data_IF_443549033303
#
_entry.id   IF_443549033303
#
_cell.length_a   1.000
_cell.length_b   1.000
_cell.length_c   1.000
_cell.angle_alpha   90.00
_cell.angle_beta   90.00
_cell.angle_gamma   90.00
#
_symmetry.space_group_name_H-M   'P 1'
#
loop_
_entity.id
_entity.type
_entity.pdbx_description
1 polymer ?
#
# COMPACT_ATOMS: atom_id res chain seq x y z
N UNK A 1 -14.34 -20.56 7.20
CA UNK A 1 -12.43 -19.62 7.79
C UNK A 1 -11.75 -20.41 6.26
N UNK A 2 -11.58 -21.20 6.12
CA UNK A 2 -10.80 -21.59 5.00
C UNK A 2 -11.23 -20.87 4.12
N UNK A 3 -12.28 -20.96 2.91
CA UNK A 3 -12.48 -20.09 1.93
C UNK A 3 -12.09 -18.98 1.93
N UNK A 4 -11.99 -18.02 2.78
CA UNK A 4 -11.39 -16.88 3.11
C UNK A 4 -9.95 -16.63 2.83
N UNK A 5 -9.43 -17.33 3.19
CA UNK A 5 -8.20 -17.11 3.25
C UNK A 5 -7.46 -18.11 1.68
N UNK A 6 -8.71 -19.03 0.93
CA UNK A 6 -7.93 -19.55 -0.04
C UNK A 6 -8.26 -18.00 -1.17
N UNK A 7 -9.40 -17.24 -0.95
CA UNK A 7 -9.84 -16.03 -2.05
C UNK A 7 -9.00 -15.07 -1.57
N UNK A 8 -8.31 -14.89 -0.29
CA UNK A 8 -7.32 -14.06 0.26
C UNK A 8 -6.03 -14.14 -0.72
N UNK A 9 -5.85 -15.24 -0.71
CA UNK A 9 -4.47 -15.59 -1.60
C UNK A 9 -4.42 -15.97 -2.96
N UNK A 10 -5.76 -15.81 -3.55
CA UNK A 10 -5.62 -15.92 -5.02
C UNK A 10 -6.06 -14.08 -5.59
N UNK A 11 -6.12 -13.51 -4.34
CA UNK A 11 -6.27 -12.00 -4.95
C UNK A 11 -5.15 -11.45 -4.84
N UNK A 12 -4.16 -12.26 -3.94
CA UNK A 12 -2.34 -12.01 -3.81
C UNK A 12 -1.63 -12.16 -4.64
N UNK A 13 -1.94 -13.53 -5.30
CA UNK A 13 -1.09 -14.25 -6.68
C UNK A 13 -1.36 -13.58 -7.88
N UNK A 14 -2.50 -12.57 -7.91
CA UNK A 14 -3.03 -11.43 -8.80
C UNK A 14 -4.10 -12.71 -9.94
N UNK A 15 -4.85 -13.31 -9.30
CA UNK A 15 -5.53 -14.23 -9.69
C UNK A 15 -7.25 -13.82 -9.35
N UNK A 16 -7.41 -12.34 -9.35
CA UNK A 16 -7.92 -11.22 -8.99
C UNK A 16 -9.49 -11.97 -9.20
N UNK A 17 -10.01 -12.74 -10.56
CA UNK A 17 -11.29 -13.28 -11.06
C UNK A 17 -11.89 -14.27 -10.54
N UNK A 18 -10.84 -15.42 -10.13
CA UNK A 18 -11.39 -16.22 -9.09
C UNK A 18 -11.34 -16.07 -7.96
N UNK A 19 -10.55 -14.84 -6.93
CA UNK A 19 -10.88 -14.30 -5.96
C UNK A 19 -11.94 -13.75 -5.96
N UNK A 20 -12.34 -13.10 -6.91
CA UNK A 20 -13.78 -12.62 -6.56
C UNK A 20 -14.78 -13.13 -6.59
N UNK A 21 -14.66 -14.08 -7.60
CA UNK A 21 -15.81 -15.45 -8.01
C UNK A 21 -15.88 -16.13 -6.28
N UNK A 22 -15.05 -16.72 -5.78
CA UNK A 22 -15.00 -17.03 -4.46
C UNK A 22 -15.32 -16.54 -3.43
N UNK A 23 -15.26 -15.19 -3.32
CA UNK A 23 -15.39 -13.94 -2.12
C UNK A 23 -16.82 -13.77 -2.61
N UNK A 24 -17.95 -13.90 -3.31
CA UNK A 24 -19.33 -13.72 -3.96
C UNK A 24 -20.06 -14.72 -3.76
N UNK A 25 -19.31 -16.03 -4.04
CA UNK A 25 -20.03 -17.26 -3.14
C UNK A 25 -19.89 -17.43 -1.67
N UNK A 26 -18.69 -17.09 -1.08
CA UNK A 26 -18.97 -16.63 0.40
C UNK A 26 -19.72 -15.60 0.67
N UNK A 27 -19.81 -14.68 0.08
CA UNK A 27 -20.81 -13.47 0.48
C UNK A 27 -22.35 -14.48 0.30
N UNK A 28 -22.43 -14.90 -0.68
CA UNK A 28 -24.19 -15.85 -0.98
C UNK A 28 -24.27 -16.31 0.60
N UNK A 29 -23.17 -17.38 0.50
CA UNK A 29 -23.37 -18.50 1.68
C UNK A 29 -23.41 -17.94 2.93
N UNK A 30 -22.72 -17.18 3.25
CA UNK A 30 -22.93 -16.21 4.60
C UNK A 30 -22.88 -14.69 4.72
N UNK A 31 -24.01 -14.12 4.80
CA UNK A 31 -24.81 -12.87 3.88
C UNK A 31 -23.56 -11.81 5.61
N UNK A 32 -24.08 -12.35 6.28
CA UNK A 32 -23.64 -11.61 7.58
C UNK A 32 -21.85 -11.47 8.21
N UNK A 33 -21.14 -12.17 7.81
CA UNK A 33 -20.06 -12.45 8.11
C UNK A 33 -18.85 -11.35 7.16
N UNK A 34 -18.37 -10.95 8.17
CA UNK A 34 -17.68 -9.40 7.34
C UNK A 34 -16.58 -9.54 6.66
N UNK A 35 -15.55 -10.97 6.15
CA UNK A 35 -14.55 -10.82 5.91
C UNK A 35 -14.74 -11.48 4.68
N UNK A 36 -15.86 -12.30 3.97
CA UNK A 36 -16.20 -12.44 2.62
C UNK A 36 -16.39 -11.41 1.75
N UNK A 37 -17.42 -10.13 2.29
CA UNK A 37 -17.23 -8.57 1.84
C UNK A 37 -15.97 -7.87 1.84
N UNK A 38 -15.41 -7.97 2.60
CA UNK A 38 -14.32 -7.58 2.65
C UNK A 38 -13.22 -8.10 1.75
N UNK A 39 -13.05 -8.89 1.65
CA UNK A 39 -12.29 -9.82 0.36
C UNK A 39 -12.89 -9.65 -1.13
N UNK A 40 -14.18 -9.48 -1.23
CA UNK A 40 -14.69 -9.13 -2.51
C UNK A 40 -14.48 -7.55 -2.83
N UNK A 41 -14.85 -6.70 -1.80
CA UNK A 41 -14.49 -5.35 -2.24
C UNK A 41 -13.16 -4.96 -2.23
N UNK A 42 -12.11 -5.96 -1.98
CA UNK A 42 -10.48 -6.00 -2.17
C UNK A 42 -10.40 -6.68 -3.67
N UNK A 43 -11.06 -7.52 -3.21
CA UNK A 43 -10.95 -8.17 -5.45
C UNK A 43 -11.77 -6.89 -6.08
N UNK A 44 -12.52 -6.34 -6.28
CA UNK A 44 -12.74 -4.80 -7.30
C UNK A 44 -11.85 -3.98 -7.37
N UNK A 45 -11.36 -3.94 -5.82
CA UNK A 45 -10.28 -3.04 -6.11
C UNK A 45 -9.31 -3.14 -6.44
N UNK A 46 -8.76 -4.46 -6.69
CA UNK A 46 -7.54 -5.06 -7.28
C UNK A 46 -8.09 -5.15 -8.71
N UNK A 47 -9.00 -5.45 -9.47
CA UNK A 47 -9.59 -5.18 -10.52
C UNK A 47 -9.91 -3.79 -11.10
N UNK A 48 -9.41 -2.81 -10.65
CA UNK A 48 -9.69 -1.31 -10.50
C UNK A 48 -11.15 -0.89 -10.92
N UNK A 49 -12.20 -1.64 -9.99
CA UNK A 49 -13.40 -1.28 -10.33
C UNK A 49 -13.31 -0.66 -8.85
N UNK A 50 -13.48 0.35 -8.35
CA UNK A 50 -13.48 0.92 -7.43
C UNK A 50 -15.00 1.98 -6.78
N UNK A 51 -15.31 1.60 -8.47
CA UNK A 51 -17.17 1.78 -7.67
C UNK A 51 -18.11 0.90 -7.22
N UNK A 52 -17.87 -0.11 -7.47
CA UNK A 52 -17.93 -1.42 -6.99
C UNK A 52 -17.15 -1.62 -5.85
N UNK A 53 -16.28 -1.39 -5.64
CA UNK A 53 -15.25 -1.35 -4.27
C UNK A 53 -15.73 -0.80 -3.31
N UNK A 54 -16.02 0.21 -3.61
CA UNK A 54 -16.34 1.56 -2.27
C UNK A 54 -17.86 1.39 -2.95
N UNK A 55 -19.15 0.74 -3.46
CA UNK A 55 -20.61 0.34 -2.57
C UNK A 55 -20.07 -0.50 -1.78
N UNK A 56 -19.77 -1.61 -1.66
CA UNK A 56 -19.62 -2.68 -0.85
C UNK A 56 -19.03 -2.11 0.96
N UNK A 57 -17.47 -1.67 0.19
CA UNK A 57 -16.61 -0.97 1.82
C UNK A 57 -17.52 0.01 2.10
N UNK A 58 -18.52 0.80 1.14
CA UNK A 58 -19.54 2.30 2.03
C UNK A 58 -20.29 1.89 3.12
N UNK A 59 -21.11 0.55 2.31
CA UNK A 59 -21.88 0.08 3.12
C UNK A 59 -21.33 -1.04 4.46
N UNK A 60 -20.26 -1.50 4.57
CA UNK A 60 -19.59 -1.94 5.71
C UNK A 60 -19.22 -0.80 6.69
N UNK A 61 -18.81 0.17 5.79
CA UNK A 61 -18.35 1.57 6.88
C UNK A 61 -19.54 2.43 7.48
N UNK A 62 -20.94 2.34 6.67
CA UNK A 62 -21.83 2.97 6.85
C UNK A 62 -22.91 1.88 8.52
N UNK A 63 -22.11 0.56 8.37
CA UNK A 63 -22.90 -0.58 9.38
C UNK A 63 -21.94 -0.09 10.49
N UNK A 64 -20.87 -0.14 10.74
CA UNK A 64 -19.84 0.85 11.64
C UNK A 64 -19.12 -0.01 12.02
N UNK A 65 -18.35 -0.95 10.71
CA UNK A 65 -17.47 -2.12 10.26
C UNK A 65 -16.30 -1.00 10.06
N UNK A 66 -15.40 -0.39 11.37
CA UNK A 66 -14.55 0.49 11.46
C UNK A 66 -12.75 0.03 11.78
N UNK A 67 -13.04 -1.16 11.53
CA UNK A 67 -11.49 -2.24 11.82
C UNK A 67 -10.79 -1.70 10.70
N UNK A 68 -9.21 -1.78 10.91
CA UNK A 68 -8.24 -1.30 10.10
C UNK A 68 -8.64 -1.89 8.65
N UNK A 69 -8.72 -3.24 8.30
CA UNK A 69 -8.93 -3.98 7.09
C UNK A 69 -10.03 -3.19 6.37
N UNK A 70 -11.07 -3.31 6.71
CA UNK A 70 -11.79 -2.73 6.41
C UNK A 70 -11.48 -1.01 6.00
N UNK A 71 -11.23 -0.21 6.79
CA UNK A 71 -10.80 1.19 6.57
C UNK A 71 -9.31 1.47 5.83
N UNK A 72 -8.62 0.43 6.02
CA UNK A 72 -7.62 0.24 4.78
C UNK A 72 -8.03 0.22 3.34
N UNK A 73 -8.92 -0.88 2.86
CA UNK A 73 -9.38 -1.61 1.79
C UNK A 73 -10.40 -0.05 1.01
N UNK A 74 -10.87 0.29 1.97
CA UNK A 74 -11.34 1.15 1.65
C UNK A 74 -11.07 2.59 1.67
N UNK A 75 -10.01 2.91 1.74
CA UNK A 75 -9.04 4.34 1.62
C UNK A 75 -8.28 4.23 0.65
N UNK A 76 -7.75 3.10 0.02
CA UNK A 76 -7.59 3.10 -1.42
C UNK A 76 -8.20 3.10 -2.30
N UNK A 77 -9.27 2.50 -2.21
CA UNK A 77 -10.68 2.99 -3.41
C UNK A 77 -10.73 4.34 -3.59
N UNK A 78 -10.53 5.30 -2.53
CA UNK A 78 -10.36 6.82 -2.76
C UNK A 78 -9.48 7.36 -3.21
N UNK A 79 -8.17 6.69 -2.84
CA UNK A 79 -6.64 6.66 -3.86
C UNK A 79 -7.04 6.39 -5.01
N UNK A 80 -7.46 5.39 -5.98
CA UNK A 80 -8.13 5.24 -6.57
C UNK A 80 -9.19 5.88 -7.63
N UNK A 81 -9.95 6.56 -6.97
CA UNK A 81 -10.89 7.05 -7.55
C UNK A 81 -9.98 9.00 -7.90
N UNK A 82 -9.17 9.45 -7.00
CA UNK A 82 -8.67 10.70 -6.99
C UNK A 82 -7.59 10.61 -8.01
N UNK A 83 -7.03 8.96 -8.60
CA UNK A 83 -6.05 9.08 -9.42
C UNK A 83 -7.06 9.29 -10.88
N UNK A 84 -7.92 8.51 -10.61
CA UNK A 84 -8.76 8.62 -11.68
C UNK A 84 -9.45 9.89 -12.55
N UNK A 85 -9.55 10.87 -11.47
CA UNK A 85 -10.46 12.36 -11.46
C UNK A 85 -9.70 13.27 -10.97
N UNK A 86 -8.46 12.89 -10.37
CA UNK A 86 -7.06 14.70 -9.74
C UNK A 86 -8.50 14.91 -9.00
N UNK A 87 -9.55 14.93 -8.54
CA UNK A 87 -10.40 15.50 -7.57
C UNK A 87 -9.84 15.23 -5.52
N UNK A 88 -9.10 16.70 -5.28
CA UNK A 88 -8.20 16.73 -4.18
C UNK A 88 -9.05 16.28 -2.63
N UNK A 89 -10.64 16.20 -3.12
CA UNK A 89 -11.70 15.99 -1.89
C UNK A 89 -11.54 14.41 -1.81
N UNK A 90 -11.11 13.52 -2.84
CA UNK A 90 -11.10 12.14 -3.01
C UNK A 90 -9.72 11.83 -2.06
N UNK A 91 -8.75 12.50 -2.29
CA UNK A 91 -7.17 11.92 -1.53
C UNK A 91 -7.58 12.38 -0.26
N UNK A 92 -8.27 13.74 0.15
CA UNK A 92 -8.76 14.07 1.42
C UNK A 92 -8.87 13.07 2.29
N UNK A 93 -10.31 12.26 1.34
CA UNK A 93 -11.14 11.11 2.43
C UNK A 93 -10.41 9.59 2.58
N UNK A 94 -9.25 9.41 1.58
CA UNK A 94 -8.93 8.48 1.53
C UNK A 94 -8.00 8.87 2.75
N UNK A 95 -6.99 9.74 2.98
CA UNK A 95 -6.55 10.42 4.28
C UNK A 95 -7.23 9.96 5.28
N UNK A 96 -7.90 10.31 5.25
CA UNK A 96 -8.86 10.32 6.64
C UNK A 96 -9.08 9.08 7.27
N UNK A 97 -9.86 8.40 6.63
CA UNK A 97 -9.86 7.07 6.55
C UNK A 97 -8.52 6.06 6.85
N UNK A 98 -7.66 6.49 6.31
CA UNK A 98 -5.79 5.57 6.73
C UNK A 98 -6.05 6.52 8.03
N UNK A 99 -5.96 7.24 8.38
CA UNK A 99 -5.69 8.08 9.57
C UNK A 99 -6.66 7.51 10.57
N UNK A 100 -7.87 7.27 10.06
CA UNK A 100 -8.66 7.38 11.40
C UNK A 100 -8.89 4.97 11.78
N UNK A 101 -8.20 4.65 10.77
CA UNK A 101 -7.77 2.97 11.12
C UNK A 101 -6.09 3.42 11.88
N UNK A 102 -5.45 4.22 11.49
CA UNK A 102 -4.16 4.36 12.43
C UNK A 102 -4.52 4.54 13.78
N UNK A 103 -5.63 5.43 14.00
CA UNK A 103 -5.92 5.97 15.19
C UNK A 103 -6.59 4.72 16.19
N UNK A 104 -7.22 4.34 15.60
CA UNK A 104 -8.12 2.93 16.24
C UNK A 104 -6.90 1.67 16.43
N UNK A 105 -6.09 1.56 15.60
CA UNK A 105 -5.22 0.74 16.30
C UNK A 105 -3.64 1.16 15.60
N UNK A 106 -3.28 1.65 16.72
CA UNK A 106 -1.74 2.50 16.23
C UNK A 106 -0.73 1.68 16.43
N UNK A 107 -0.52 0.23 16.20
CA UNK A 107 0.38 -0.55 15.66
C UNK A 107 0.15 -1.12 14.23
N UNK A 108 -0.72 -0.74 13.59
CA UNK A 108 -0.85 -0.92 12.35
C UNK A 108 -0.07 0.39 11.15
N UNK A 109 1.50 -0.19 11.06
CA UNK A 109 2.02 0.47 10.24
C UNK A 109 1.74 0.63 8.85
N UNK A 110 0.85 0.24 8.17
CA UNK A 110 0.56 -0.02 7.04
C UNK A 110 -0.23 1.66 6.67
N UNK A 111 -1.50 1.18 7.83
CA UNK A 111 -2.76 2.18 7.80
C UNK A 111 -1.55 3.83 8.09
N UNK A 112 -1.26 3.69 8.69
CA UNK A 112 -0.11 4.79 9.63
C UNK A 112 0.91 5.39 8.33
N UNK A 113 1.84 4.58 7.50
CA UNK A 113 2.50 5.11 6.09
C UNK A 113 1.59 5.84 5.41
N UNK A 114 0.55 5.00 4.86
CA UNK A 114 -0.26 5.87 3.86
C UNK A 114 -1.00 6.48 3.87
N UNK A 115 -1.29 7.27 5.97
CA UNK A 115 -2.07 8.45 5.68
C UNK A 115 -0.66 9.37 5.96
N UNK A 116 0.62 8.56 6.22
CA UNK A 116 1.82 10.04 6.36
C UNK A 116 1.99 10.53 4.67
N UNK A 117 2.30 9.36 4.29
CA UNK A 117 2.06 9.88 2.11
C UNK A 117 1.03 10.94 1.87
N UNK A 118 -0.67 10.60 1.75
CA UNK A 118 -1.79 10.86 1.60
C UNK A 118 -1.63 12.38 2.14
N UNK A 119 -1.46 12.73 3.75
CA UNK A 119 -0.64 13.94 4.13
C UNK A 119 0.04 14.81 3.65
N UNK A 120 1.49 14.00 2.75
CA UNK A 120 2.10 14.89 2.28
C UNK A 120 1.62 15.32 0.62
N UNK A 121 0.70 14.44 0.09
CA UNK A 121 0.51 14.68 -1.29
C UNK A 121 -0.78 15.77 -1.17
N UNK A 122 -1.28 16.40 0.50
CA UNK A 122 -2.14 17.29 0.17
C UNK A 122 -1.59 18.38 1.33
N UNK A 123 -0.31 18.78 0.43
CA UNK A 123 0.47 19.77 0.76
C UNK A 123 0.98 20.00 3.06
N UNK A 124 0.01 18.50 3.51
CA UNK A 124 -0.16 18.85 4.95
C UNK A 124 1.77 17.98 5.69
N UNK A 125 2.85 18.92 4.74
CA UNK A 125 4.35 18.17 5.21
C UNK A 125 4.66 17.79 6.77
N UNK A 126 4.11 18.67 7.70
CA UNK A 126 4.74 18.65 9.23
C UNK A 126 3.66 17.46 9.39
N UNK A 127 2.35 17.42 9.28
CA UNK A 127 1.25 16.02 9.30
C UNK A 127 2.31 14.83 9.02
N UNK A 128 2.56 14.67 7.99
CA UNK A 128 3.04 13.92 6.92
C UNK A 128 4.44 13.29 8.12
N UNK A 129 5.24 14.15 8.08
CA UNK A 129 6.77 13.87 9.22
C UNK A 129 6.30 13.17 10.39
N UNK A 130 5.37 13.79 10.84
CA UNK A 130 4.63 13.30 12.31
C UNK A 130 4.41 11.90 12.34
N UNK A 131 3.67 11.94 11.46
CA UNK A 131 2.95 10.55 10.85
C UNK A 131 3.98 9.00 10.79
N UNK A 132 5.00 9.56 9.63
CA UNK A 132 5.95 9.13 9.50
C UNK A 132 6.97 8.49 10.64
N UNK A 133 7.05 9.43 11.15
CA UNK A 133 7.70 9.56 12.77
C UNK A 133 7.43 8.43 13.97
N UNK A 134 5.97 8.64 13.84
CA UNK A 134 5.31 7.13 14.62
C UNK A 134 5.22 5.77 14.16
N UNK A 135 5.32 6.00 12.51
CA UNK A 135 5.47 4.74 11.91
C UNK A 135 6.54 4.25 12.43
N UNK A 136 7.94 4.91 12.37
CA UNK A 136 8.95 4.67 12.59
C UNK A 136 9.48 4.19 14.06
N UNK A 137 8.80 4.63 15.24
CA UNK A 137 9.17 4.04 16.44
C UNK A 137 8.15 2.87 16.21
N UNK A 138 7.49 2.31 15.39
CA UNK A 138 6.51 1.39 15.41
C UNK A 138 7.47 -0.38 15.29
N UNK A 139 7.87 0.15 13.48
CA UNK A 139 8.69 -0.68 12.68
C UNK A 139 10.00 -0.49 12.92
N UNK A 140 10.51 0.13 13.72
CA UNK A 140 12.13 0.68 13.92
C UNK A 140 12.53 1.09 12.73
N UNK A 141 13.97 1.73 12.64
CA UNK A 141 14.76 2.50 11.36
C UNK A 141 15.72 1.64 10.48
N UNK A 142 15.79 0.31 11.05
CA UNK A 142 16.34 -1.08 10.09
C UNK A 142 15.75 -1.71 9.02
N UNK A 143 16.31 -2.22 8.38
CA UNK A 143 15.69 -3.44 7.33
C UNK A 143 15.08 -4.78 8.49
N UNK A 144 14.12 -5.26 8.24
CA UNK A 144 13.70 -6.49 8.49
C UNK A 144 13.86 -7.61 7.68
N UNK A 145 14.97 -8.57 8.42
CA UNK A 145 15.22 -9.74 7.57
C UNK A 145 14.76 -10.42 6.73
N UNK A 146 14.27 -10.73 5.40
CA UNK A 146 13.29 -11.47 4.61
C UNK A 146 11.88 -11.09 4.73
N UNK A 147 11.71 -10.09 4.70
CA UNK A 147 10.90 -9.09 4.96
C UNK A 147 10.73 -7.90 4.18
N UNK A 148 9.89 -7.99 2.70
CA UNK A 148 10.45 -7.29 1.84
C UNK A 148 9.43 -5.87 2.36
N UNK A 149 8.28 -5.96 2.99
CA UNK A 149 6.95 -5.14 3.08
C UNK A 149 7.43 -4.31 4.18
N UNK A 150 7.48 -4.98 5.24
CA UNK A 150 7.77 -4.35 6.49
C UNK A 150 9.63 -3.53 6.25
N UNK A 151 10.39 -4.03 5.61
CA UNK A 151 11.32 -3.24 5.01
C UNK A 151 11.26 -1.52 4.40
N UNK A 152 10.20 -2.13 3.50
CA UNK A 152 10.17 -1.25 2.62
C UNK A 152 9.23 0.00 3.23
N UNK A 153 8.31 -0.53 4.16
CA UNK A 153 7.84 0.59 5.03
C UNK A 153 8.43 1.40 6.31
N UNK A 154 9.70 1.03 6.20
CA UNK A 154 10.91 1.59 7.18
C UNK A 154 11.42 2.90 5.85
N UNK A 155 11.63 2.01 5.07
CA UNK A 155 12.23 2.90 3.76
C UNK A 155 11.32 4.49 3.52
N UNK A 156 9.73 3.67 3.52
CA UNK A 156 8.78 5.16 2.83
C UNK A 156 8.95 6.13 4.41
N UNK A 157 8.96 5.43 5.43
CA UNK A 157 9.27 6.63 6.69
C UNK A 157 10.29 7.37 6.67
N UNK A 158 11.53 6.86 6.25
CA UNK A 158 12.73 7.31 6.23
C UNK A 158 12.97 8.64 5.43
N UNK A 159 12.03 8.23 3.94
CA UNK A 159 11.76 8.91 3.01
C UNK A 159 10.77 10.23 3.00
N UNK A 160 9.87 10.18 3.84
CA UNK A 160 8.80 11.29 4.25
C UNK A 160 9.81 12.46 4.98
N UNK A 161 10.69 11.70 5.69
CA UNK A 161 11.22 12.80 6.43
C UNK A 161 12.15 13.49 6.10
N UNK A 162 12.75 13.57 4.86
CA UNK A 162 13.67 13.71 4.16
C UNK A 162 14.96 12.58 3.97
N UNK A 163 15.19 11.55 4.92
CA UNK A 163 16.32 10.82 4.66
C UNK A 163 16.81 10.00 3.38
N UNK A 164 16.64 11.00 2.50
CA UNK A 164 16.87 10.11 1.51
C UNK A 164 18.20 9.32 0.94
N UNK A 165 19.38 9.36 1.48
CA UNK A 165 20.20 8.17 1.75
C UNK A 165 19.98 7.04 1.88
N UNK A 166 19.56 7.10 3.23
CA UNK A 166 18.82 6.08 4.54
C UNK A 166 17.92 5.22 3.91
N UNK A 167 16.76 6.01 3.10
CA UNK A 167 15.45 5.48 2.21
C UNK A 167 15.83 4.55 1.59
N UNK A 168 16.96 4.98 0.27
CA UNK A 168 17.63 4.21 -0.51
C UNK A 168 18.51 3.11 -0.22
N UNK A 169 18.94 2.96 0.91
CA UNK A 169 19.86 1.98 1.65
C UNK A 169 18.83 0.95 1.89
N UNK A 170 17.45 1.40 2.30
CA UNK A 170 16.66 0.46 3.28
C UNK A 170 15.77 -0.11 1.82
N UNK A 171 15.30 0.99 0.96
CA UNK A 171 14.63 0.29 -0.44
C UNK A 171 15.72 -0.94 -1.02
N UNK A 172 17.22 -0.94 -1.23
CA UNK A 172 18.26 -1.93 -1.22
C UNK A 172 17.83 -2.87 -0.26
N UNK A 173 17.99 -2.58 0.50
CA UNK A 173 17.75 -4.50 1.14
C UNK A 173 16.24 -4.43 1.09
N UNK A 174 15.23 -4.07 0.95
CA UNK A 174 14.02 -4.68 0.36
C UNK A 174 13.92 -5.61 -0.98
N UNK A 175 14.58 -4.81 -1.96
CA UNK A 175 14.83 -5.62 -3.42
C UNK A 175 15.34 -6.75 -3.06
N UNK A 176 16.81 -6.47 -2.61
CA UNK A 176 17.34 -7.80 -2.21
C UNK A 176 17.06 -8.80 -0.94
N UNK A 177 16.07 -8.36 -0.75
CA UNK A 177 14.92 -9.59 0.37
C UNK A 177 14.31 -10.39 -0.88
N UNK A 178 13.61 -10.20 -1.93
CA UNK A 178 12.40 -10.56 -2.81
C UNK A 178 12.70 -9.83 -4.02
N UNK A 179 13.88 -10.49 -4.21
CA UNK A 179 14.45 -10.03 -5.80
C UNK A 179 12.99 -10.75 -6.54
N UNK A 180 12.38 -11.46 -6.72
CA UNK A 180 11.24 -12.20 -7.60
C UNK A 180 10.08 -11.32 -7.47
N UNK A 181 10.14 -10.19 -6.78
CA UNK A 181 8.45 -9.93 -6.26
C UNK A 181 8.03 -8.51 -7.27
N UNK A 182 8.82 -8.33 -8.50
CA UNK A 182 8.85 -6.71 -9.51
C UNK A 182 7.75 -6.15 -9.24
N UNK A 183 6.46 -7.36 -8.87
CA UNK A 183 4.80 -6.09 -8.99
C UNK A 183 5.27 -5.19 -7.73
N UNK A 184 6.00 -6.19 -6.20
CA UNK A 184 5.90 -5.30 -5.00
C UNK A 184 6.70 -4.02 -5.42
N UNK A 185 8.36 -4.25 -5.88
CA UNK A 185 9.12 -3.23 -6.69
C UNK A 185 8.75 -2.35 -7.25
N UNK A 186 7.87 -2.46 -8.55
CA UNK A 186 7.07 -1.72 -9.62
C UNK A 186 6.19 -0.57 -8.85
N UNK A 187 5.56 -1.19 -7.37
CA UNK A 187 4.49 -0.45 -6.22
C UNK A 187 5.51 0.36 -5.40
N UNK A 188 6.20 -0.42 -4.70
CA UNK A 188 7.22 0.64 -4.06
C UNK A 188 7.77 1.84 -5.12
N UNK A 189 8.34 1.54 -6.05
CA UNK A 189 8.94 2.51 -6.98
C UNK A 189 7.98 3.96 -6.86
N UNK A 190 7.07 3.52 -7.76
CA UNK A 190 6.02 4.31 -8.14
C UNK A 190 5.36 5.38 -7.02
N UNK A 191 5.45 4.54 -5.48
CA UNK A 191 4.94 5.42 -4.28
C UNK A 191 6.23 6.61 -4.43
N UNK A 192 7.68 5.80 -3.94
CA UNK A 192 8.77 6.35 -4.07
C UNK A 192 9.13 7.79 -4.50
N UNK A 193 8.40 7.21 -5.88
CA UNK A 193 8.48 8.79 -6.83
C UNK A 193 7.48 9.38 -7.05
N UNK A 194 6.21 9.06 -6.37
CA UNK A 194 5.70 10.39 -6.08
C UNK A 194 5.86 11.21 -4.56
N UNK A 195 6.52 10.35 -3.93
CA UNK A 195 6.74 11.49 -2.21
C UNK A 195 8.44 12.28 -2.83
N UNK A 196 8.75 11.56 -3.86
CA UNK A 196 10.19 12.56 -4.24
C UNK A 196 9.80 13.99 -4.93
N UNK A 197 8.66 13.47 -5.76
CA UNK A 197 7.91 14.77 -6.75
C UNK A 197 7.79 15.46 -5.91
N UNK A 198 6.73 15.11 -4.60
CA UNK A 198 6.16 16.14 -3.27
C UNK A 198 6.89 17.25 -2.77
N UNK A 199 8.11 16.17 -2.42
CA UNK A 199 9.08 16.51 -1.72
C UNK A 199 10.50 17.98 -2.38
N UNK A 200 9.92 18.40 -3.76
CA UNK A 200 10.90 18.73 -4.77
C UNK A 200 12.58 18.21 -4.57
N UNK A 201 12.58 16.93 -4.13
CA UNK A 201 14.07 16.07 -3.89
C UNK A 201 14.83 16.80 -5.16
N UNK A 202 16.37 16.69 -4.42
CA UNK A 202 17.04 16.93 -5.52
C UNK A 202 17.55 15.67 -6.45
N UNK A 203 18.09 15.65 -7.48
CA UNK A 203 18.46 14.88 -8.55
C UNK A 203 19.37 13.79 -7.62
N UNK A 204 19.96 14.14 -7.29
CA UNK A 204 21.63 13.09 -6.43
C UNK A 204 20.19 12.53 -5.28
N UNK A 205 19.22 12.85 -4.69
CA UNK A 205 18.58 12.42 -3.94
C UNK A 205 17.94 11.48 -4.32
N UNK A 206 17.50 11.62 -5.30
CA UNK A 206 16.44 11.32 -6.32
C UNK A 206 16.70 9.35 -7.13
N UNK A 207 17.89 9.94 -7.44
CA UNK A 207 18.92 9.07 -7.83
C UNK A 207 19.25 8.35 -6.85
N UNK A 208 19.86 8.66 -5.65
CA UNK A 208 19.94 7.77 -4.48
C UNK A 208 18.78 6.84 -3.98
N UNK A 209 17.66 7.34 -3.90
CA UNK A 209 16.25 6.83 -3.39
C UNK A 209 16.19 5.82 -4.44
N UNK A 210 15.88 5.71 -6.09
CA UNK A 210 15.36 4.92 -7.29
C UNK A 210 16.24 4.31 -7.61
N UNK A 211 17.60 4.14 -7.66
CA UNK A 211 18.30 3.22 -7.82
C UNK A 211 18.44 1.55 -7.24
N UNK A 212 17.97 1.37 -6.46
CA UNK A 212 17.82 -0.04 -6.33
C UNK A 212 16.69 -0.52 -7.15
N UNK A 213 15.53 0.40 -7.73
CA UNK A 213 14.84 -0.35 -9.03
C UNK A 213 15.28 0.53 -10.31
N UNK A 214 16.82 0.14 -10.66
CA UNK A 214 16.81 0.22 -11.90
C UNK A 214 16.63 -0.67 -12.46
N UNK A 215 16.11 -2.34 -11.93
CA UNK A 215 15.92 -3.15 -12.98
C UNK A 215 14.42 -3.39 -13.53
N UNK A 216 14.03 -2.64 -12.82
CA UNK A 216 12.18 -1.86 -13.57
C UNK A 216 12.70 -1.43 -15.31
N UNK A 217 13.45 -0.77 -14.80
CA UNK A 217 13.82 -0.72 -16.93
C UNK A 217 14.50 -1.05 -17.81
N UNK A 218 14.62 -2.07 -17.13
CA UNK A 218 15.67 -3.63 -18.24
C UNK A 218 14.50 -5.10 -17.58
N UNK A 219 13.55 -4.74 -18.44
CA UNK A 219 12.64 -6.31 -17.94
C UNK A 219 13.67 -7.33 -18.12
N UNK A 220 14.02 -7.47 -19.59
CA UNK A 220 15.06 -8.23 -20.66
C UNK A 220 16.41 -8.83 -19.92
N UNK A 221 16.46 -8.45 -19.06
CA UNK A 221 18.09 -8.67 -18.38
C UNK A 221 18.34 -10.25 -17.34
N UNK A 222 16.77 -10.83 -16.87
CA UNK A 222 16.30 -11.20 -15.81
C UNK A 222 16.51 -13.03 -16.09
N UNK A 223 16.81 -13.22 -17.25
CA UNK A 223 16.61 -14.76 -17.93
C UNK A 223 17.97 -15.32 -18.04
N UNK A 224 18.83 -14.23 -17.77
CA UNK A 224 20.11 -15.03 -18.20
C UNK A 224 21.33 -15.34 -17.16
N UNK A 225 20.98 -14.91 -15.84
CA UNK A 225 21.47 -15.08 -14.46
C UNK A 225 21.19 -16.43 -13.96
N UNK A 226 20.52 -17.47 -13.79
CA UNK A 226 20.01 -18.61 -13.56
C UNK A 226 20.59 -20.00 -13.95
N UNK A 227 21.70 -19.95 -15.03
CA UNK A 227 22.50 -21.11 -15.66
C UNK A 227 23.59 -20.68 -15.56
N UNK A 228 24.45 -20.85 -14.37
CA UNK A 228 25.49 -21.11 -14.16
C UNK A 228 26.02 -21.60 -13.12
#
# INVERSE_FOLDING_TARGET
MLGCAVADALIALNRKDEGLELSSKLCEGFPKTLRPRQLQGLAFARKGDWRKAQAILGELYAAGEIDPETLGIYARTWMDRYNATKDRRYLLKSRDLYRQAFEAESNDSYTGINAATKSLLLDEQQTAQQLAQRVEQLVGTKAVPGKYWETATVAEAQLLQGHFAEAGRLYQAAVVAAPEEIGSHQSTYNQALLILDHLNAAENDRTSVLQPFAHLANPSRNIDGLAS
#
